data_IF_640258737425
#
_entry.id   IF_640258737425
#
_cell.length_a   1.000
_cell.length_b   1.000
_cell.length_c   1.000
_cell.angle_alpha   90.00
_cell.angle_beta   90.00
_cell.angle_gamma   90.00
#
_symmetry.space_group_name_H-M   'P 1'
#
loop_
_entity.id
_entity.type
_entity.pdbx_description
1 polymer ?
#
# COMPACT_ATOMS: atom_id res chain seq x y z
N UNK A 1 24.85 3.32 -2.86
CA UNK A 1 24.87 4.64 -2.02
C UNK A 1 25.49 5.33 -1.28
N UNK A 2 26.70 5.00 -1.04
CA UNK A 2 27.51 5.69 -0.29
C UNK A 2 27.76 7.26 -0.24
N UNK A 3 27.45 7.51 -1.41
CA UNK A 3 27.47 9.18 -1.68
C UNK A 3 26.22 10.02 -2.24
N UNK A 4 25.45 9.31 -1.85
CA UNK A 4 24.47 10.15 -2.52
C UNK A 4 23.88 10.90 -1.80
N UNK A 5 23.71 10.99 -0.79
CA UNK A 5 23.15 12.26 0.82
C UNK A 5 24.59 12.70 1.82
N UNK A 6 24.25 13.68 1.41
CA UNK A 6 25.06 14.51 2.84
C UNK A 6 24.67 13.98 3.98
N UNK A 7 26.04 14.68 5.11
CA UNK A 7 25.52 13.97 6.19
C UNK A 7 24.86 14.57 7.56
N UNK A 8 23.76 15.30 7.14
CA UNK A 8 22.97 15.67 7.39
C UNK A 8 21.25 15.59 6.45
N UNK A 9 21.85 14.95 5.00
CA UNK A 9 20.23 15.30 4.19
C UNK A 9 19.36 14.31 5.04
N UNK A 10 18.04 14.63 4.62
CA UNK A 10 16.59 13.64 4.88
C UNK A 10 16.65 12.70 3.61
N UNK A 11 16.19 11.34 3.99
CA UNK A 11 15.70 10.50 3.12
C UNK A 11 13.85 11.03 2.96
N UNK A 12 13.11 11.15 2.24
CA UNK A 12 12.05 11.50 2.02
C UNK A 12 11.71 10.20 1.04
N UNK A 13 10.71 9.23 1.22
CA UNK A 13 10.12 8.64 0.08
C UNK A 13 8.77 8.47 0.41
N UNK A 14 7.67 8.07 -0.62
CA UNK A 14 6.79 7.89 -0.52
C UNK A 14 6.17 6.92 -1.64
N UNK A 15 6.47 5.75 -1.28
CA UNK A 15 6.28 4.29 -1.90
C UNK A 15 5.83 3.09 -1.53
N UNK A 16 5.34 2.53 -2.47
CA UNK A 16 4.69 1.12 -1.97
C UNK A 16 5.70 0.36 -1.05
N UNK A 17 5.33 -0.18 0.11
CA UNK A 17 6.73 -0.85 0.71
C UNK A 17 5.95 -1.85 1.31
N UNK A 18 5.57 -3.20 0.75
CA UNK A 18 4.99 -4.11 0.89
C UNK A 18 5.38 -5.57 0.17
N UNK A 19 4.43 -6.42 0.44
CA UNK A 19 4.67 -7.74 -0.86
C UNK A 19 5.68 -7.17 -2.03
N UNK A 20 6.95 -8.48 -2.47
CA UNK A 20 6.97 -7.87 -3.95
C UNK A 20 5.82 -8.49 -4.39
N UNK A 21 5.76 -7.70 -5.92
CA UNK A 21 4.81 -7.72 -7.20
C UNK A 21 3.24 -8.12 -6.25
N UNK A 22 3.44 -7.31 -4.99
CA UNK A 22 1.59 -7.14 -4.72
C UNK A 22 1.10 -8.46 -4.71
N UNK A 23 1.83 -9.57 -3.78
CA UNK A 23 1.86 -10.63 -3.76
C UNK A 23 1.14 -10.97 -2.33
N UNK A 24 0.09 -10.39 -1.77
CA UNK A 24 -0.81 -9.88 -0.77
C UNK A 24 -0.97 -10.84 -0.34
N UNK A 25 -0.54 -11.77 0.90
CA UNK A 25 -0.78 -13.09 2.09
C UNK A 25 -2.49 -12.98 2.29
N UNK A 26 -2.86 -14.01 2.56
CA UNK A 26 -3.98 -14.34 2.51
C UNK A 26 -4.81 -13.70 3.69
N UNK A 27 -4.44 -13.27 4.69
CA UNK A 27 -5.11 -12.46 5.71
C UNK A 27 -5.48 -10.98 4.83
N UNK A 28 -4.74 -10.28 3.93
CA UNK A 28 -4.87 -9.17 3.23
C UNK A 28 -5.95 -9.50 2.24
N UNK A 29 -5.45 -10.49 1.69
CA UNK A 29 -6.89 -10.56 0.55
C UNK A 29 -8.16 -11.00 1.46
N UNK A 30 -8.69 -11.74 2.06
CA UNK A 30 -9.57 -11.49 3.16
C UNK A 30 -10.15 -10.39 3.42
N UNK A 31 -9.30 -9.40 4.19
CA UNK A 31 -9.67 -8.18 4.50
C UNK A 31 -10.34 -7.29 3.63
N UNK A 32 -9.44 -7.30 2.03
CA UNK A 32 -10.29 -6.86 1.16
C UNK A 32 -11.19 -7.58 0.55
N UNK A 33 -11.72 -8.70 0.35
CA UNK A 33 -12.70 -8.93 0.21
C UNK A 33 -14.54 -8.60 1.17
N UNK A 34 -13.37 -8.62 2.64
CA UNK A 34 -14.63 -7.90 3.45
C UNK A 34 -15.10 -6.67 3.01
N UNK A 35 -14.15 -5.69 2.51
CA UNK A 35 -14.41 -4.12 2.42
C UNK A 35 -15.54 -4.46 0.81
N UNK A 36 -14.88 -5.23 0.10
CA UNK A 36 -15.79 -5.73 -1.02
C UNK A 36 -17.48 -6.05 -1.01
N UNK A 37 -18.01 -6.44 0.21
CA UNK A 37 -18.47 -7.50 0.53
C UNK A 37 -19.62 -6.17 1.09
N UNK A 38 -18.79 -5.16 1.86
CA UNK A 38 -19.88 -4.14 2.41
C UNK A 38 -20.39 -3.46 1.10
N UNK A 39 -20.18 -2.97 0.21
CA UNK A 39 -20.11 -2.44 -0.91
C UNK A 39 -21.62 -3.26 -1.54
N UNK A 40 -22.63 -2.13 -1.63
CA UNK A 40 -23.87 -2.68 -2.19
C UNK A 40 -24.02 -3.13 -3.59
N UNK A 41 -24.33 -4.64 -4.13
CA UNK A 41 -24.31 -5.00 -5.42
C UNK A 41 -24.53 -4.02 -6.81
N UNK A 42 -24.95 -3.37 -6.48
CA UNK A 42 -25.31 -2.11 -7.39
C UNK A 42 -24.48 -1.28 -7.77
N UNK A 43 -23.10 -1.01 -6.62
CA UNK A 43 -22.21 -0.44 -6.85
C UNK A 43 -20.84 -1.29 -7.27
N UNK A 44 -20.98 -2.18 -7.41
CA UNK A 44 -20.01 -3.49 -7.88
C UNK A 44 -20.13 -3.63 -9.00
N UNK A 45 -20.79 -3.10 -9.51
CA UNK A 45 -20.18 -2.82 -11.70
C UNK A 45 -19.10 -2.58 -12.10
N UNK A 46 -18.38 -3.21 -13.01
CA UNK A 46 -17.20 -2.88 -13.30
C UNK A 46 -17.30 -1.93 -14.45
N UNK A 47 -16.33 -0.79 -14.24
CA UNK A 47 -16.26 0.62 -15.08
C UNK A 47 -16.60 -0.52 -16.85
N UNK A 48 -17.14 0.17 -17.55
CA UNK A 48 -17.81 -0.61 -19.04
C UNK A 48 -17.93 -1.54 -19.16
N UNK A 49 -18.19 -2.69 -18.44
CA UNK A 49 -18.46 -4.06 -18.21
C UNK A 49 -19.50 -4.27 -17.58
N UNK A 50 -20.64 -5.47 -17.86
CA UNK A 50 -21.42 -6.12 -17.23
C UNK A 50 -21.25 -7.10 -15.79
N UNK A 51 -19.84 -7.29 -15.74
CA UNK A 51 -19.05 -7.98 -14.66
C UNK A 51 -19.36 -7.43 -13.30
N UNK A 52 -19.88 -7.72 -12.36
CA UNK A 52 -19.43 -7.58 -11.01
C UNK A 52 -18.57 -7.85 -10.22
N UNK A 53 -17.45 -6.81 -9.38
CA UNK A 53 -16.22 -7.02 -8.30
C UNK A 53 -17.03 -7.87 -7.33
N UNK A 54 -17.48 -9.43 -7.45
CA UNK A 54 -17.45 -10.27 -6.20
C UNK A 54 -16.85 -10.49 -5.09
N UNK A 55 -15.52 -10.76 -5.81
CA UNK A 55 -13.97 -11.20 -5.15
C UNK A 55 -12.95 -10.31 -5.54
N UNK A 56 -11.89 -10.51 -4.75
CA UNK A 56 -10.39 -9.95 -4.40
C UNK A 56 -9.89 -11.44 -4.83
N UNK A 57 -8.69 -11.87 -5.64
CA UNK A 57 -7.94 -12.91 -5.58
C UNK A 57 -6.51 -12.49 -5.87
N UNK A 58 -5.84 -11.42 -5.53
CA UNK A 58 -4.64 -10.87 -5.86
C UNK A 58 -4.22 -11.16 -7.30
N UNK A 59 -2.92 -10.14 -7.52
CA UNK A 59 -2.90 -9.89 -8.95
C UNK A 59 -1.63 -11.17 -9.52
N UNK A 60 -2.18 -11.88 -10.48
CA UNK A 60 -1.34 -12.87 -11.32
C UNK A 60 0.02 -12.24 -11.41
N UNK A 61 0.95 -13.13 -11.20
CA UNK A 61 2.54 -12.79 -11.36
C UNK A 61 3.16 -12.73 -13.21
N UNK A 62 2.58 -13.60 -13.68
CA UNK A 62 2.65 -13.56 -15.01
C UNK A 62 2.25 -12.48 -15.90
N UNK A 63 0.98 -11.88 -15.46
CA UNK A 63 0.24 -11.06 -15.79
C UNK A 63 0.85 -9.54 -15.24
N UNK A 64 1.17 -9.45 -14.05
CA UNK A 64 2.17 -8.12 -13.75
C UNK A 64 3.39 -8.07 -14.66
N UNK A 65 4.29 -9.36 -14.89
CA UNK A 65 5.95 -9.33 -15.31
C UNK A 65 5.47 -8.79 -17.36
N UNK A 66 4.42 -9.45 -17.70
CA UNK A 66 3.81 -9.24 -18.99
C UNK A 66 3.44 -7.50 -19.22
N UNK A 67 2.84 -7.22 -17.96
CA UNK A 67 2.70 -5.73 -18.51
C UNK A 67 3.88 -4.85 -18.11
N UNK A 68 4.35 -5.07 -16.91
CA UNK A 68 5.57 -4.38 -16.88
C UNK A 68 6.87 -5.40 -15.83
N UNK A 69 7.73 -6.19 -16.35
CA UNK A 69 8.84 -6.80 -15.50
C UNK A 69 9.32 -6.16 -14.84
N UNK A 70 9.47 -4.61 -14.40
CA UNK A 70 10.27 -4.00 -13.76
C UNK A 70 8.97 -3.57 -12.35
N UNK A 71 7.96 -3.80 -12.50
CA UNK A 71 6.92 -3.48 -11.26
C UNK A 71 7.16 -4.14 -10.03
N UNK A 72 7.18 -3.54 -9.19
CA UNK A 72 7.09 -3.59 -7.69
C UNK A 72 8.42 -4.91 -7.54
N UNK A 73 8.94 -5.27 -7.90
CA UNK A 73 9.93 -6.36 -7.86
C UNK A 73 10.93 -6.62 -7.18
N UNK A 74 11.09 -5.71 -6.33
CA UNK A 74 11.54 -5.96 -4.84
C UNK A 74 10.84 -5.12 -3.43
N UNK A 75 9.87 -4.71 -3.62
CA UNK A 75 9.27 -3.61 -2.84
C UNK A 75 9.44 -4.14 -1.17
N UNK A 76 9.61 -5.38 -1.02
CA UNK A 76 9.91 -5.81 0.65
C UNK A 76 11.14 -5.64 1.08
N UNK A 77 11.79 -5.78 0.10
CA UNK A 77 13.35 -4.93 0.70
C UNK A 77 13.38 -3.75 0.78
N UNK A 78 12.58 -2.96 0.03
CA UNK A 78 13.00 -1.12 0.76
C UNK A 78 12.76 -0.51 2.20
N UNK A 79 12.07 -1.42 2.72
CA UNK A 79 12.18 -0.81 4.39
C UNK A 79 13.42 -1.40 4.98
N UNK A 80 13.35 -2.74 4.92
CA UNK A 80 14.87 -3.32 5.26
C UNK A 80 16.02 -2.57 5.07
N UNK A 81 16.12 -1.46 3.71
CA UNK A 81 17.25 -1.60 3.27
C UNK A 81 17.33 -0.16 4.20
N UNK A 82 16.46 0.37 4.14
CA UNK A 82 16.40 2.22 4.56
C UNK A 82 16.88 1.72 6.38
N UNK A 83 15.73 1.21 7.01
CA UNK A 83 16.25 1.04 8.36
C UNK A 83 17.79 0.48 8.60
N UNK A 84 18.18 -0.57 7.60
CA UNK A 84 19.83 -0.27 8.11
C UNK A 84 20.55 0.41 7.53
N UNK A 85 20.32 1.34 7.03
CA UNK A 85 21.37 2.46 6.56
C UNK A 85 21.05 4.05 7.15
N UNK A 86 19.70 4.01 7.72
CA UNK A 86 19.20 5.50 8.26
C UNK A 86 18.59 5.41 9.26
N UNK A 87 18.82 6.39 10.15
CA UNK A 87 17.86 6.76 11.49
C UNK A 87 16.47 6.99 10.87
N UNK A 88 15.35 6.54 11.36
CA UNK A 88 13.87 6.89 11.42
C UNK A 88 13.54 7.76 12.30
N UNK A 89 13.37 9.35 11.36
CA UNK A 89 12.81 10.13 12.40
C UNK A 89 11.22 10.46 12.56
N UNK A 90 10.79 10.11 11.60
CA UNK A 90 9.05 9.58 11.19
C UNK A 90 8.79 8.85 10.19
N UNK A 91 7.92 7.54 10.84
CA UNK A 91 7.33 6.93 10.19
C UNK A 91 5.75 6.40 10.22
N UNK A 92 4.71 6.81 9.25
CA UNK A 92 3.18 6.55 9.08
C UNK A 92 2.94 5.84 7.99
N UNK A 93 2.05 5.06 8.30
CA UNK A 93 1.36 4.00 7.32
C UNK A 93 0.24 5.11 6.57
N UNK A 94 0.50 5.07 5.36
CA UNK A 94 -0.05 6.01 4.65
C UNK A 94 -2.30 5.82 4.12
N UNK A 95 -2.11 3.99 4.26
CA UNK A 95 -3.20 3.50 3.71
C UNK A 95 -3.54 3.56 2.67
N UNK A 96 -4.13 2.19 2.01
CA UNK A 96 -4.77 1.82 0.48
C UNK A 96 -4.44 0.59 0.51
N UNK A 97 -4.30 -0.30 1.94
CA UNK A 97 -4.10 -1.79 1.94
C UNK A 97 -5.53 -2.38 1.61
N UNK A 98 -6.38 -1.93 1.49
CA UNK A 98 -7.80 -2.60 1.42
C UNK A 98 -8.38 -1.98 0.36
N UNK A 99 -8.26 -0.43 0.38
CA UNK A 99 -9.55 0.54 -0.65
C UNK A 99 -8.78 0.61 -2.01
N UNK A 100 -7.91 0.68 -1.96
CA UNK A 100 -7.14 0.81 -3.22
C UNK A 100 -7.58 -0.84 -4.00
N UNK A 101 -7.39 -1.88 -3.74
CA UNK A 101 -8.29 -3.14 -4.00
C UNK A 101 -9.46 -3.83 -4.31
N UNK A 102 -10.18 -3.01 -3.23
CA UNK A 102 -11.34 -2.94 -3.40
C UNK A 102 -12.23 -2.04 -4.24
N UNK A 103 -11.82 -0.85 -4.12
CA UNK A 103 -12.29 0.33 -5.21
C UNK A 103 -11.95 0.02 -6.90
N UNK A 104 -10.94 -0.76 -7.19
CA UNK A 104 -10.67 -0.79 -8.64
C UNK A 104 -11.36 -1.32 -9.24
N UNK A 105 -11.58 -0.75 -10.25
CA UNK A 105 -12.48 -0.78 -11.66
C UNK A 105 -14.35 -0.58 -10.95
N UNK A 106 -14.07 -0.05 -9.97
CA UNK A 106 -16.26 0.05 -9.70
C UNK A 106 -15.74 1.73 -8.97
N UNK A 107 -14.48 2.36 -8.43
CA UNK A 107 -14.61 3.76 -7.94
C UNK A 107 -15.71 4.92 -8.87
N UNK A 108 -15.81 4.21 -9.81
CA UNK A 108 -16.56 5.66 -10.42
C UNK A 108 -18.00 5.30 -9.88
N UNK A 109 -18.60 4.57 -9.53
CA UNK A 109 -19.86 4.88 -8.49
C UNK A 109 -19.76 5.79 -7.36
N UNK A 110 -18.91 6.08 -6.76
CA UNK A 110 -18.40 7.43 -6.24
C UNK A 110 -17.99 8.40 -6.23
N UNK A 111 -18.35 8.82 -7.42
CA UNK A 111 -17.99 10.53 -8.48
C UNK A 111 -19.04 11.18 -7.77
N UNK A 112 -20.00 10.97 -7.97
CA UNK A 112 -20.97 11.75 -7.51
C UNK A 112 -21.23 11.29 -5.80
N UNK A 113 -21.48 12.41 -4.85
CA UNK A 113 -21.74 11.28 -3.34
C UNK A 113 -23.54 11.91 -2.82
N UNK A 114 -24.45 10.85 -2.33
CA UNK A 114 -25.31 10.84 -1.54
C UNK A 114 -24.96 10.38 -0.03
N UNK A 115 -25.53 10.65 1.39
CA UNK A 115 -26.16 10.44 1.62
C UNK A 115 -25.77 8.19 2.10
N UNK A 116 -26.15 7.54 1.17
CA UNK A 116 -26.00 6.31 0.89
C UNK A 116 -24.31 6.17 0.93
N UNK A 117 -23.81 6.67 -0.44
CA UNK A 117 -22.19 6.67 -0.84
C UNK A 117 -21.29 6.55 0.37
N UNK A 118 -21.40 7.94 0.54
CA UNK A 118 -20.85 8.53 1.86
C UNK A 118 -21.21 7.24 2.68
N UNK A 119 -21.88 6.92 3.37
CA UNK A 119 -22.31 5.79 4.78
C UNK A 119 -21.26 4.88 4.10
N UNK A 120 -21.66 4.51 3.04
CA UNK A 120 -20.64 3.13 2.61
C UNK A 120 -19.25 3.31 2.42
N UNK A 121 -18.80 5.02 1.90
CA UNK A 121 -17.10 5.10 1.86
C UNK A 121 -16.89 5.37 3.48
N UNK A 122 -17.48 5.88 4.75
CA UNK A 122 -17.43 5.78 6.02
C UNK A 122 -17.50 4.83 6.37
N UNK A 123 -17.85 3.66 6.11
CA UNK A 123 -17.33 2.08 6.48
C UNK A 123 -16.31 1.56 5.91
N UNK A 124 -15.88 1.92 4.76
CA UNK A 124 -14.66 1.55 3.94
C UNK A 124 -13.56 1.77 4.81
N UNK A 125 -13.95 3.41 5.23
CA UNK A 125 -12.12 4.17 5.44
C UNK A 125 -12.30 3.78 7.26
N UNK A 126 -13.43 3.56 7.85
CA UNK A 126 -13.06 2.84 9.29
C UNK A 126 -12.47 1.28 9.02
N UNK A 127 -12.57 0.77 8.51
CA UNK A 127 -12.72 -0.86 7.99
C UNK A 127 -10.99 -0.69 7.47
N UNK A 128 -10.31 -0.10 6.56
CA UNK A 128 -8.69 0.65 6.32
C UNK A 128 -8.48 0.78 8.01
N UNK A 129 -8.94 1.70 8.42
CA UNK A 129 -8.54 2.44 9.65
C UNK A 129 -7.93 0.84 10.90
N UNK A 130 -8.90 0.43 11.05
CA UNK A 130 -8.76 -0.81 11.54
C UNK A 130 -8.16 -1.85 11.06
N UNK A 131 -7.81 -2.09 10.04
CA UNK A 131 -6.61 -3.21 9.70
C UNK A 131 -5.76 -2.71 9.42
N UNK A 132 -4.89 -0.81 9.58
CA UNK A 132 -3.93 0.21 9.53
C UNK A 132 -3.03 -0.45 10.82
N UNK A 133 -4.62 -0.81 12.10
CA UNK A 133 -3.68 -0.60 13.58
C UNK A 133 -3.15 -2.06 13.82
N UNK A 134 -3.28 -2.99 12.94
CA UNK A 134 -2.71 -4.65 12.66
C UNK A 134 -1.10 -4.41 12.26
N UNK A 135 -0.92 -3.52 11.37
CA UNK A 135 -0.29 -3.81 9.77
C UNK A 135 0.73 -2.35 9.71
N UNK A 136 2.15 -2.17 9.56
CA UNK A 136 2.84 -1.48 8.78
C UNK A 136 3.04 -1.19 7.69
N UNK A 137 2.41 -0.90 6.60
CA UNK A 137 2.62 -0.99 4.78
C UNK A 137 2.99 -0.05 3.94
N UNK A 138 2.55 0.97 4.28
CA UNK A 138 2.50 1.94 3.39
C UNK A 138 3.27 3.15 3.71
N UNK A 139 4.27 3.90 3.59
CA UNK A 139 5.10 4.68 4.62
C UNK A 139 5.26 6.28 3.98
N UNK A 140 5.20 7.02 4.96
CA UNK A 140 5.77 8.23 4.95
C UNK A 140 7.13 8.02 5.71
N UNK A 141 8.14 8.06 5.11
CA UNK A 141 8.98 7.84 5.88
C UNK A 141 10.00 9.13 5.96
N UNK A 142 10.64 9.89 6.73
CA UNK A 142 11.65 10.72 7.20
C UNK A 142 12.75 10.28 7.85
N UNK A 143 14.06 10.12 7.32
CA UNK A 143 15.24 9.55 7.96
C UNK A 143 16.22 10.27 7.43
N UNK A 144 16.98 10.35 8.83
CA UNK A 144 18.44 10.78 8.78
C UNK A 144 19.68 9.90 8.40
N UNK A 145 20.97 9.98 7.76
CA UNK A 145 22.07 8.72 7.64
C UNK A 145 22.37 8.33 9.11
N UNK A 146 22.68 7.35 9.23
CA UNK A 146 23.71 6.88 10.30
C UNK A 146 25.31 7.60 9.76
N UNK A 147 25.24 8.39 11.21
CA UNK A 147 27.01 8.71 11.63
C UNK A 147 27.53 6.98 11.97
N UNK A 148 28.56 6.77 10.88
CA UNK A 148 29.26 5.47 11.59
C UNK A 148 30.37 6.18 11.80
N UNK A 149 30.44 5.89 13.49
CA UNK A 149 31.25 6.66 14.46
C UNK A 149 32.10 4.94 14.16
N UNK A 150 33.49 5.28 13.10
CA UNK A 150 34.66 4.48 12.83
C UNK A 150 35.29 4.70 14.20
N UNK A 151 35.61 4.05 14.98
CA UNK A 151 36.38 4.24 16.37
C UNK A 151 37.80 3.19 15.04
N UNK A 152 38.72 3.97 15.50
CA UNK A 152 39.98 3.75 14.96
C UNK A 152 40.47 3.13 16.54
N UNK A 153 40.25 1.40 16.46
CA UNK A 153 41.53 1.13 17.61
C UNK A 153 42.96 1.18 17.11
N UNK A 154 43.35 2.12 18.01
CA UNK A 154 44.53 1.97 17.82
C UNK A 154 45.49 1.19 18.99
#
# INVERSE_FOLDING_TARGET
MKHSLKPDGLLIINEFVGTTRHQFPRNQINAINDAIAIIPKKFRTRFRSKFYKNKYRGVGILRMIIADPSECIDSGSIMLSIHKNYNTILEKPYGGNLLMSALRDISHHFYELNDEKEKILDNLFKLEDEYLKKIILILYLVCTKIKRVYEFRN
#
